data_IF_682063800243
#
_entry.id   IF_682063800243
#
_cell.length_a   1.000
_cell.length_b   1.000
_cell.length_c   1.000
_cell.angle_alpha   90.00
_cell.angle_beta   90.00
_cell.angle_gamma   90.00
#
_symmetry.space_group_name_H-M   'P 1'
#
loop_
_entity.id
_entity.type
_entity.pdbx_description
1 polymer ?
#
# COMPACT_ATOMS: atom_id res chain seq x y z
N UNK A 1 18.28 1.18 36.60
CA UNK A 1 17.13 0.37 37.83
C UNK A 1 16.40 -0.11 36.77
N UNK A 2 15.53 -1.16 37.47
CA UNK A 2 14.03 -1.20 37.48
C UNK A 2 13.40 -1.12 38.74
N UNK A 3 11.64 -0.54 38.63
CA UNK A 3 11.12 -0.48 39.42
C UNK A 3 9.74 -2.05 39.12
N UNK A 4 9.09 -2.72 40.15
CA UNK A 4 8.06 -3.47 40.41
C UNK A 4 6.91 -3.29 41.11
N UNK A 5 5.99 -2.58 40.80
CA UNK A 5 4.97 -2.20 41.14
C UNK A 5 3.52 -2.44 41.26
N UNK A 6 3.52 -4.21 40.64
CA UNK A 6 2.52 -4.60 40.98
C UNK A 6 1.65 -4.21 39.46
N UNK A 7 2.14 -3.56 38.37
CA UNK A 7 1.18 -3.02 37.24
C UNK A 7 1.18 -4.53 36.12
N UNK A 8 -0.72 -4.35 36.17
CA UNK A 8 -0.85 -5.44 35.20
C UNK A 8 -0.79 -5.71 34.08
N UNK A 9 -1.08 -4.01 33.63
CA UNK A 9 -0.97 -3.94 32.13
C UNK A 9 0.62 -3.15 31.46
N UNK A 10 0.71 -3.46 30.34
CA UNK A 10 2.05 -2.78 29.70
C UNK A 10 1.18 -1.79 29.25
N UNK A 11 0.11 -1.63 29.05
CA UNK A 11 -0.38 0.53 28.08
C UNK A 11 -0.67 1.32 29.30
N UNK A 12 -0.36 0.73 30.54
CA UNK A 12 -0.54 1.90 31.23
C UNK A 12 0.54 2.45 32.14
N UNK A 13 2.02 2.07 31.29
CA UNK A 13 3.15 2.40 31.52
C UNK A 13 3.67 3.02 29.50
N UNK A 14 4.10 3.73 29.25
CA UNK A 14 4.27 4.71 28.42
C UNK A 14 5.84 4.70 28.54
N UNK A 15 6.73 4.77 27.70
CA UNK A 15 8.29 4.67 28.10
C UNK A 15 8.15 6.55 28.17
N UNK A 16 9.15 6.71 28.79
CA UNK A 16 9.19 8.70 29.41
C UNK A 16 8.25 8.82 29.92
N UNK A 17 7.73 8.19 30.60
CA UNK A 17 6.69 8.92 31.85
C UNK A 17 7.50 9.10 33.31
N UNK A 18 7.13 9.86 33.76
CA UNK A 18 7.28 10.22 35.00
C UNK A 18 6.99 9.53 36.16
N UNK A 19 7.53 8.69 36.77
CA UNK A 19 7.29 7.75 38.23
C UNK A 19 7.46 8.64 39.52
N UNK A 20 6.42 8.93 40.28
CA UNK A 20 6.50 9.47 41.76
C UNK A 20 5.86 9.11 42.73
N UNK A 21 6.11 9.26 43.83
CA UNK A 21 5.56 9.08 45.15
C UNK A 21 3.94 9.30 44.99
N UNK A 22 2.71 8.88 45.81
CA UNK A 22 1.68 9.08 45.76
C UNK A 22 1.49 10.32 47.15
N UNK A 23 1.65 11.24 46.61
CA UNK A 23 0.93 12.38 46.93
C UNK A 23 1.71 13.59 46.85
N UNK A 24 2.30 13.58 45.80
CA UNK A 24 3.05 14.25 44.90
C UNK A 24 2.98 14.50 43.49
N UNK A 25 2.19 13.86 43.22
CA UNK A 25 1.69 13.80 41.65
C UNK A 25 1.42 15.77 41.27
N UNK A 26 0.63 16.20 42.17
CA UNK A 26 0.23 17.46 42.02
C UNK A 26 1.75 18.55 41.89
N UNK A 27 2.05 18.07 42.34
CA UNK A 27 3.70 19.30 42.99
C UNK A 27 4.83 19.10 41.90
N UNK A 28 4.91 17.97 40.85
CA UNK A 28 6.21 17.39 40.15
C UNK A 28 5.83 17.61 39.10
N UNK A 29 7.08 18.12 38.17
CA UNK A 29 6.35 18.51 36.90
C UNK A 29 6.95 17.40 35.82
N UNK A 30 6.33 16.92 35.06
CA UNK A 30 6.62 15.58 34.15
C UNK A 30 7.81 16.44 33.60
N UNK A 31 8.88 15.05 33.20
CA UNK A 31 10.08 15.30 33.04
C UNK A 31 9.59 15.09 31.27
N UNK A 32 10.58 16.50 30.76
CA UNK A 32 10.09 17.10 29.44
C UNK A 32 10.79 15.59 28.41
N UNK A 33 10.59 15.53 27.16
CA UNK A 33 11.12 14.82 25.91
C UNK A 33 10.53 13.84 25.47
N UNK A 34 10.01 13.32 26.16
CA UNK A 34 9.46 11.95 25.27
C UNK A 34 8.78 12.35 24.39
N UNK A 35 8.13 11.85 23.22
CA UNK A 35 6.79 11.76 22.69
C UNK A 35 6.54 10.90 22.01
N UNK A 36 5.55 10.32 21.90
CA UNK A 36 4.69 9.04 21.41
C UNK A 36 5.43 9.14 20.15
N UNK A 37 5.69 7.45 19.94
CA UNK A 37 6.17 8.00 18.56
C UNK A 37 4.99 7.31 17.25
N UNK A 38 4.54 8.21 16.43
CA UNK A 38 3.32 8.06 16.03
C UNK A 38 4.11 6.79 14.32
N UNK A 39 3.04 6.19 14.39
CA UNK A 39 3.40 5.26 12.77
C UNK A 39 3.46 6.38 12.09
N UNK A 40 4.11 5.94 11.00
CA UNK A 40 4.35 6.46 10.01
C UNK A 40 3.85 5.93 8.32
N UNK A 41 4.39 4.26 8.62
CA UNK A 41 3.56 3.68 7.57
C UNK A 41 2.25 3.04 7.87
N UNK A 42 1.50 2.84 7.43
CA UNK A 42 0.44 1.46 7.36
C UNK A 42 0.03 0.38 6.03
N UNK A 43 -0.09 -0.80 7.04
CA UNK A 43 -0.53 -1.85 6.29
C UNK A 43 -1.70 -2.72 6.62
N UNK A 44 -2.11 -3.15 6.04
CA UNK A 44 -3.36 -4.00 6.40
C UNK A 44 -2.67 -5.49 6.47
N UNK A 45 -2.56 -6.22 7.22
CA UNK A 45 -2.32 -7.43 7.49
C UNK A 45 -3.47 -8.94 7.76
N UNK A 46 -3.56 -9.55 7.02
CA UNK A 46 -4.91 -10.50 6.53
C UNK A 46 -4.11 -11.92 6.90
N UNK A 47 -4.55 -12.71 7.66
CA UNK A 47 -4.50 -14.35 7.70
C UNK A 47 -4.56 -14.76 5.95
N UNK A 48 -4.08 -15.75 5.48
CA UNK A 48 -4.30 -16.11 4.37
C UNK A 48 -5.55 -17.14 4.41
N UNK A 49 -5.98 -18.20 5.77
CA UNK A 49 -6.51 -18.89 6.13
C UNK A 49 -7.54 -18.04 7.52
N UNK A 50 -9.20 -17.95 7.26
CA UNK A 50 -10.17 -16.63 7.58
C UNK A 50 -10.05 -17.24 9.33
N UNK A 51 -9.65 -18.82 9.61
CA UNK A 51 -9.45 -19.31 11.08
C UNK A 51 -8.61 -19.19 11.66
N UNK A 52 -7.11 -18.29 11.06
CA UNK A 52 -6.50 -18.09 12.21
C UNK A 52 -6.85 -16.48 12.32
N UNK A 53 -7.96 -15.78 12.06
CA UNK A 53 -7.59 -14.28 12.46
C UNK A 53 -7.57 -13.63 14.32
N UNK A 54 -7.92 -15.06 15.10
CA UNK A 54 -8.23 -15.02 16.54
C UNK A 54 -6.52 -15.24 16.80
N UNK A 55 -5.55 -16.11 16.35
CA UNK A 55 -4.27 -16.64 16.52
C UNK A 55 -3.61 -15.47 15.83
N UNK A 56 -3.68 -14.82 14.54
CA UNK A 56 -3.36 -13.08 14.23
C UNK A 56 -3.20 -12.27 15.46
N UNK A 57 -4.58 -12.16 16.03
CA UNK A 57 -5.15 -10.85 17.05
C UNK A 57 -4.24 -11.02 18.06
N UNK A 58 -4.00 -12.45 18.90
CA UNK A 58 -2.87 -12.77 19.88
C UNK A 58 -1.54 -12.56 19.57
N UNK A 59 -1.18 -12.75 18.40
CA UNK A 59 -0.01 -12.77 17.91
C UNK A 59 0.69 -11.10 17.83
N UNK A 60 -0.59 -10.46 17.41
CA UNK A 60 -0.39 -8.79 17.57
C UNK A 60 -0.24 -7.97 18.75
N UNK A 61 -1.52 -8.71 19.66
CA UNK A 61 -1.48 -8.73 21.23
C UNK A 61 0.08 -8.65 22.02
N UNK A 62 0.75 -10.53 21.87
CA UNK A 62 1.72 -10.66 22.58
C UNK A 62 3.04 -9.93 21.61
N UNK A 63 2.92 -9.52 20.45
CA UNK A 63 4.24 -8.54 19.46
C UNK A 63 4.51 -6.98 20.54
N UNK A 64 2.60 -6.39 21.31
CA UNK A 64 2.56 -5.17 20.99
C UNK A 64 2.97 -5.30 23.22
N UNK A 65 3.12 -6.22 23.37
CA UNK A 65 3.83 -6.01 24.94
C UNK A 65 5.63 -5.77 24.91
N UNK A 66 5.87 -6.32 23.87
CA UNK A 66 7.61 -6.57 23.21
C UNK A 66 8.04 -5.00 22.90
N UNK A 67 6.89 -4.24 21.82
CA UNK A 67 6.69 -3.20 20.85
C UNK A 67 5.52 -2.30 21.22
N UNK A 68 6.24 -1.17 22.11
CA UNK A 68 5.24 -0.18 22.31
C UNK A 68 4.44 0.56 20.59
N UNK A 69 5.43 0.72 20.00
CA UNK A 69 5.66 1.15 18.99
C UNK A 69 4.48 0.78 17.73
N UNK A 70 4.16 -0.47 17.29
CA UNK A 70 2.86 -0.90 16.87
C UNK A 70 1.76 -0.64 17.02
N UNK A 71 0.87 -0.15 16.48
CA UNK A 71 -0.42 0.26 16.27
C UNK A 71 -1.55 -0.46 15.33
N UNK A 72 -2.69 -1.37 16.22
CA UNK A 72 -2.93 -1.86 15.32
C UNK A 72 -4.57 -1.76 15.85
N UNK A 73 -5.69 -2.08 14.70
CA UNK A 73 -6.84 -1.63 14.57
C UNK A 73 -7.45 -2.70 13.56
N UNK A 74 -8.98 -3.26 13.72
CA UNK A 74 -9.44 -4.68 13.16
C UNK A 74 -9.95 -3.40 11.78
N UNK A 75 -9.68 -4.24 10.97
CA UNK A 75 -10.55 -4.00 9.93
C UNK A 75 -10.81 -5.57 9.05
N UNK A 76 -11.81 -4.98 7.93
CA UNK A 76 -12.65 -5.80 7.23
C UNK A 76 -12.45 -5.64 5.70
N UNK A 77 -12.17 -6.19 4.57
CA UNK A 77 -11.70 -6.13 3.51
C UNK A 77 -12.82 -7.42 2.46
N UNK A 78 -13.75 -6.29 1.82
CA UNK A 78 -14.42 -7.30 0.90
C UNK A 78 -13.79 -8.40 0.05
N UNK A 79 -12.45 -8.07 -0.53
CA UNK A 79 -11.28 -9.10 -1.11
C UNK A 79 -10.63 -10.50 -0.04
N UNK A 80 -10.36 -9.76 0.96
CA UNK A 80 -8.94 -11.09 2.03
C UNK A 80 -9.88 -10.62 3.45
N UNK A 81 -11.38 -10.56 3.63
CA UNK A 81 -11.92 -10.87 4.90
C UNK A 81 -11.62 -9.85 6.11
N UNK A 82 -11.48 -10.47 7.46
CA UNK A 82 -11.03 -10.13 8.56
C UNK A 82 -9.47 -10.17 9.00
N UNK A 83 -8.82 -9.10 8.97
CA UNK A 83 -7.73 -8.43 9.25
C UNK A 83 -7.44 -7.47 10.10
N UNK A 84 -6.66 -6.86 10.45
CA UNK A 84 -5.88 -5.65 10.96
C UNK A 84 -4.88 -4.77 10.14
N UNK A 85 -5.95 -2.86 10.43
CA UNK A 85 -4.70 -2.51 9.90
C UNK A 85 -3.73 -2.35 10.98
N UNK A 86 -2.26 -1.98 10.91
CA UNK A 86 -1.21 -2.09 11.56
C UNK A 86 -0.44 -0.91 10.98
N UNK A 87 -0.48 0.05 12.12
CA UNK A 87 0.77 1.12 11.99
C UNK A 87 2.41 1.02 12.60
N UNK A 88 3.06 1.64 11.74
CA UNK A 88 4.66 0.66 11.80
C UNK A 88 5.34 2.28 11.82
N UNK A 89 6.54 2.16 12.76
CA UNK A 89 8.01 3.72 12.35
C UNK A 89 8.29 3.37 10.90
N UNK A 90 8.20 2.34 10.44
CA UNK A 90 8.66 2.19 9.00
C UNK A 90 8.76 0.72 8.26
N UNK A 91 9.39 0.99 7.31
CA UNK A 91 9.62 -0.30 6.31
C UNK A 91 9.91 -1.76 6.61
N UNK A 92 11.33 -1.17 7.60
CA UNK A 92 11.75 -2.39 8.34
C UNK A 92 11.28 -2.36 9.56
N UNK A 93 10.45 -2.04 9.95
CA UNK A 93 9.75 -2.02 11.00
C UNK A 93 8.78 -3.68 10.83
N UNK A 94 8.17 -2.89 9.89
CA UNK A 94 6.85 -3.95 9.21
C UNK A 94 7.79 -5.44 8.84
N UNK A 95 8.35 -5.00 8.12
CA UNK A 95 9.29 -6.36 7.65
C UNK A 95 9.40 -7.17 8.88
N UNK A 96 10.11 -6.76 10.19
CA UNK A 96 10.44 -7.31 10.96
C UNK A 96 9.26 -8.11 12.06
N UNK A 97 8.14 -7.10 12.11
CA UNK A 97 6.90 -7.22 13.05
C UNK A 97 6.22 -8.55 11.99
N UNK A 98 5.72 -8.54 10.60
CA UNK A 98 5.47 -9.77 9.98
C UNK A 98 6.61 -11.07 9.97
N UNK A 99 8.00 -10.73 9.87
CA UNK A 99 8.70 -11.97 9.59
C UNK A 99 8.88 -12.74 11.25
N UNK A 100 8.40 -12.03 12.39
CA UNK A 100 7.92 -12.18 13.91
C UNK A 100 6.90 -13.32 13.90
N UNK A 101 5.45 -12.28 13.42
CA UNK A 101 4.32 -13.16 13.26
C UNK A 101 4.45 -14.57 12.33
N UNK A 102 5.16 -14.81 11.49
CA UNK A 102 5.20 -15.70 10.81
C UNK A 102 5.90 -16.93 11.21
N UNK A 103 7.02 -16.34 11.78
CA UNK A 103 8.18 -17.38 12.69
C UNK A 103 7.58 -17.61 13.86
N UNK A 104 6.83 -17.25 14.80
CA UNK A 104 6.92 -17.38 16.21
C UNK A 104 5.39 -17.78 16.16
N UNK A 105 4.80 -17.13 15.67
CA UNK A 105 3.38 -17.63 15.49
C UNK A 105 2.79 -18.88 14.52
N UNK A 106 3.65 -18.91 13.66
CA UNK A 106 3.28 -20.14 12.15
C UNK A 106 2.52 -19.74 11.92
N UNK A 107 2.13 -17.99 11.63
CA UNK A 107 0.52 -17.98 10.27
C UNK A 107 1.26 -17.44 8.96
N UNK A 108 0.48 -17.91 8.33
CA UNK A 108 0.81 -17.65 6.84
C UNK A 108 -0.03 -16.29 6.80
N UNK A 109 0.74 -14.60 6.48
CA UNK A 109 -0.04 -13.76 6.52
C UNK A 109 -0.01 -13.06 5.15
N UNK A 110 -0.90 -12.34 5.03
CA UNK A 110 -1.29 -11.04 3.16
C UNK A 110 -0.83 -9.85 4.17
N UNK A 111 -0.24 -9.31 3.21
CA UNK A 111 -0.11 -7.71 3.80
C UNK A 111 -0.76 -6.80 2.45
N UNK A 112 -1.44 -6.10 2.67
CA UNK A 112 -1.68 -5.07 1.59
C UNK A 112 -0.99 -4.06 1.60
N UNK A 113 -0.86 -2.89 0.37
CA UNK A 113 0.25 -1.89 -0.14
C UNK A 113 0.58 -1.38 0.95
N UNK A 114 1.79 -0.53 1.67
CA UNK A 114 1.70 0.34 2.65
C UNK A 114 0.72 1.37 2.09
N UNK A 115 0.46 2.09 2.85
CA UNK A 115 0.42 3.52 2.85
C UNK A 115 0.95 4.53 3.98
N UNK A 116 0.49 6.21 3.54
CA UNK A 116 0.80 6.94 4.58
C UNK A 116 -0.49 8.01 4.98
N UNK A 117 -0.21 8.40 5.93
CA UNK A 117 -1.42 9.45 6.46
C UNK A 117 -1.61 10.77 5.68
N UNK A 118 -2.19 10.96 5.08
CA UNK A 118 -2.46 11.95 4.38
C UNK A 118 -3.43 13.13 5.23
N UNK A 119 -3.15 14.50 5.33
CA UNK A 119 -4.02 15.40 5.63
C UNK A 119 -4.73 15.83 4.69
N UNK A 120 -5.94 16.27 4.98
CA UNK A 120 -7.10 16.71 4.18
C UNK A 120 -7.53 18.20 5.06
N UNK A 121 -7.57 19.14 4.24
CA UNK A 121 -8.26 20.56 4.61
C UNK A 121 -9.50 20.44 3.83
N UNK A 122 -10.36 20.52 4.94
CA UNK A 122 -11.60 20.39 4.37
C UNK A 122 -12.10 22.17 4.52
N UNK A 123 -13.35 21.79 3.38
CA UNK A 123 -14.11 23.11 3.23
C UNK A 123 -14.26 24.30 4.13
N UNK A 124 -14.95 23.65 5.31
CA UNK A 124 -14.92 24.20 6.65
C UNK A 124 -13.45 24.76 7.22
N UNK A 125 -12.28 24.52 6.94
CA UNK A 125 -10.99 24.69 7.72
C UNK A 125 -10.39 23.71 8.30
N UNK A 126 -11.21 22.57 8.90
CA UNK A 126 -11.05 21.32 9.84
C UNK A 126 -9.98 20.94 8.90
N UNK A 127 -8.68 20.08 9.73
CA UNK A 127 -7.54 19.20 9.09
C UNK A 127 -8.06 18.12 9.54
N UNK A 128 -8.01 17.23 8.33
CA UNK A 128 -8.59 15.50 8.94
C UNK A 128 -7.81 14.98 8.58
N UNK A 129 -7.03 14.06 9.36
CA UNK A 129 -5.95 12.78 9.20
C UNK A 129 -6.76 11.63 8.64
N UNK A 130 -6.49 10.98 7.39
CA UNK A 130 -6.59 10.03 6.90
C UNK A 130 -5.32 8.69 6.64
N UNK A 131 -5.74 7.64 7.27
CA UNK A 131 -5.25 6.45 6.81
C UNK A 131 -5.03 5.73 5.78
N UNK A 132 -6.24 5.51 4.92
CA UNK A 132 -6.35 5.26 3.77
C UNK A 132 -7.54 5.76 2.40
N UNK A 133 -7.16 5.40 0.97
CA UNK A 133 -7.80 5.45 -0.04
C UNK A 133 -9.17 5.79 0.34
N UNK A 134 -10.07 4.65 0.98
CA UNK A 134 -11.56 4.38 1.27
C UNK A 134 -11.91 6.00 1.65
N UNK A 135 -11.47 6.28 2.46
CA UNK A 135 -11.48 7.36 3.94
C UNK A 135 -12.03 8.80 3.13
N UNK A 136 -11.35 8.79 1.76
CA UNK A 136 -10.84 10.00 1.04
C UNK A 136 -12.31 10.60 0.73
N UNK A 137 -13.11 11.67 0.71
CA UNK A 137 -14.14 12.10 0.53
C UNK A 137 -14.44 12.05 -1.00
N UNK A 138 -15.47 12.72 -1.40
CA UNK A 138 -15.63 13.27 -2.95
C UNK A 138 -14.73 14.61 -2.54
N UNK A 139 -14.39 14.81 -4.13
CA UNK A 139 -13.15 15.85 -4.21
C UNK A 139 -14.13 17.75 -4.35
N UNK A 140 -15.05 17.61 -4.06
CA UNK A 140 -16.29 19.03 -3.79
C UNK A 140 -16.44 18.99 -2.40
N UNK A 141 -15.66 18.56 -1.23
CA UNK A 141 -15.94 18.06 0.05
C UNK A 141 -14.78 18.76 0.95
N UNK A 142 -13.96 19.10 0.19
CA UNK A 142 -12.64 19.18 0.71
C UNK A 142 -11.47 20.57 -0.44
N UNK A 143 -10.58 20.98 0.36
CA UNK A 143 -9.84 22.14 -0.61
C UNK A 143 -8.62 21.38 -0.94
N UNK A 144 -7.82 20.83 -0.35
CA UNK A 144 -6.39 19.98 -0.90
C UNK A 144 -6.32 19.08 0.20
N UNK A 145 -5.47 18.23 -0.74
CA UNK A 145 -5.23 17.04 0.51
C UNK A 145 -3.53 17.29 0.41
N UNK A 146 -2.76 17.50 1.58
CA UNK A 146 -1.39 17.05 1.84
C UNK A 146 -0.80 15.71 2.16
N UNK A 147 0.31 15.92 1.44
CA UNK A 147 1.32 14.55 1.47
C UNK A 147 2.34 14.61 2.97
N UNK A 148 2.87 13.71 3.47
CA UNK A 148 3.89 13.89 4.43
C UNK A 148 5.07 13.89 3.27
N UNK A 149 5.96 15.24 3.53
CA UNK A 149 7.10 15.18 3.07
C UNK A 149 8.32 14.68 4.24
N UNK A 150 9.27 13.82 3.90
CA UNK A 150 10.74 13.69 4.57
C UNK A 150 12.08 14.26 3.67
N UNK A 151 12.53 14.60 4.69
CA UNK A 151 13.96 14.92 4.28
C UNK A 151 14.42 13.40 3.96
N UNK A 152 15.23 13.48 3.02
CA UNK A 152 16.14 11.70 2.86
C UNK A 152 17.41 12.40 2.60
N UNK A 153 18.32 11.38 3.34
CA UNK A 153 19.67 11.72 3.36
C UNK A 153 19.95 10.66 2.86
N UNK A 154 20.64 10.83 1.58
CA UNK A 154 21.34 9.38 1.10
C UNK A 154 22.95 9.85 0.75
N UNK A 155 23.55 8.82 1.83
CA UNK A 155 25.20 8.55 1.31
C UNK A 155 25.18 7.49 0.47
N UNK A 156 26.28 8.01 -0.40
CA UNK A 156 26.51 7.43 -1.65
C UNK A 156 27.82 7.40 -1.77
N UNK A 157 28.77 6.50 -2.39
CA UNK A 157 30.02 6.65 -3.66
C UNK A 157 29.73 7.72 -4.69
N UNK A 158 30.88 8.49 -4.54
CA UNK A 158 30.57 10.21 -5.55
C UNK A 158 30.11 9.80 -7.16
N UNK A 159 30.50 8.28 -7.51
CA UNK A 159 30.37 7.78 -8.46
C UNK A 159 29.15 7.13 -8.84
N UNK A 160 28.03 7.34 -7.85
CA UNK A 160 26.81 6.99 -8.34
C UNK A 160 25.78 8.31 -7.68
N UNK A 161 25.91 9.30 -7.80
CA UNK A 161 25.48 11.00 -7.44
C UNK A 161 24.32 11.09 -8.50
N UNK A 162 24.84 10.79 -9.65
CA UNK A 162 24.06 10.86 -11.15
C UNK A 162 22.67 9.98 -10.91
N UNK A 163 23.63 8.61 -10.91
CA UNK A 163 22.06 7.85 -10.39
C UNK A 163 20.79 8.36 -9.38
N UNK A 164 20.82 8.12 -8.13
CA UNK A 164 20.27 8.69 -7.00
C UNK A 164 19.85 9.89 -7.58
N UNK A 165 20.52 11.17 -8.16
CA UNK A 165 19.65 12.29 -8.82
C UNK A 165 18.54 11.81 -9.47
N UNK A 166 18.62 11.16 -10.57
CA UNK A 166 17.66 10.14 -11.24
C UNK A 166 16.71 9.89 -10.54
N UNK A 167 16.81 9.23 -9.71
CA UNK A 167 15.73 8.22 -9.18
C UNK A 167 14.93 9.53 -8.22
N UNK A 168 15.79 10.27 -7.54
CA UNK A 168 14.92 11.32 -6.78
C UNK A 168 14.00 12.10 -7.31
N UNK A 169 14.61 12.58 -8.08
CA UNK A 169 13.80 13.70 -9.58
C UNK A 169 12.30 12.50 -10.26
N UNK A 170 12.57 11.51 -10.18
CA UNK A 170 11.39 10.59 -10.60
C UNK A 170 10.17 10.73 -10.18
N UNK A 171 11.11 10.22 -8.69
CA UNK A 171 10.33 10.22 -6.97
C UNK A 171 10.06 11.24 -7.00
N UNK A 172 9.78 12.57 -7.14
CA UNK A 172 9.34 14.05 -7.30
C UNK A 172 10.47 14.93 -6.18
N UNK A 173 11.27 14.27 -5.70
CA UNK A 173 11.98 15.31 -4.92
C UNK A 173 12.57 16.29 -5.59
N UNK A 174 12.60 17.45 -4.37
CA UNK A 174 13.11 18.74 -4.59
C UNK A 174 14.94 18.74 -4.13
N UNK A 175 15.55 18.83 -4.43
CA UNK A 175 16.83 19.01 -3.94
C UNK A 175 17.21 19.99 -3.15
N UNK A 176 17.89 19.78 -2.33
CA UNK A 176 18.39 20.50 -0.74
C UNK A 176 19.51 20.69 -0.62
N UNK A 177 20.27 19.78 -0.85
CA UNK A 177 21.83 19.98 -0.46
C UNK A 177 22.48 18.86 -0.85
N UNK A 178 23.54 18.85 -1.00
CA UNK A 178 24.77 17.50 -1.52
C UNK A 178 26.14 18.34 -0.72
N UNK A 179 26.70 17.27 0.11
CA UNK A 179 28.10 17.50 1.02
C UNK A 179 28.70 16.67 0.61
N UNK A 180 30.16 16.68 0.28
CA UNK A 180 31.07 15.78 0.03
C UNK A 180 32.03 15.52 1.81
N UNK A 181 31.32 14.25 2.40
CA UNK A 181 32.61 14.08 3.46
C UNK A 181 33.52 13.82 2.94
N UNK A 182 33.69 13.06 1.98
CA UNK A 182 35.18 12.92 1.56
C UNK A 182 35.57 12.78 -0.09
N UNK A 183 36.59 12.53 -0.97
CA UNK A 183 36.68 12.49 -2.03
C UNK A 183 35.96 11.10 -2.97
N UNK A 184 35.42 10.43 -1.95
CA UNK A 184 34.90 9.46 -2.17
C UNK A 184 32.98 9.31 -1.88
N UNK A 185 32.89 10.21 -0.89
CA UNK A 185 31.26 9.69 -0.43
C UNK A 185 30.50 11.40 -0.10
N UNK A 186 29.26 11.25 -0.43
CA UNK A 186 28.56 12.47 -0.71
C UNK A 186 27.39 11.82 -0.09
N UNK A 187 27.15 13.04 0.79
CA UNK A 187 25.64 12.95 1.25
C UNK A 187 24.88 13.77 0.46
N UNK A 188 23.69 13.44 -0.08
CA UNK A 188 22.56 13.89 -0.99
C UNK A 188 21.37 13.82 -0.21
N UNK A 189 20.84 15.05 -0.13
CA UNK A 189 19.70 15.86 0.59
C UNK A 189 18.74 15.98 -0.55
N UNK A 190 17.10 15.32 -0.12
CA UNK A 190 16.00 15.78 -0.71
C UNK A 190 15.04 15.60 0.05
N UNK A 191 14.29 16.79 -0.39
CA UNK A 191 12.86 17.08 0.05
C UNK A 191 12.10 16.25 -0.45
N UNK A 192 11.33 14.99 -0.01
CA UNK A 192 10.08 13.94 -1.11
C UNK A 192 9.21 13.70 -0.15
N UNK A 193 7.98 13.45 -0.88
CA UNK A 193 6.74 12.57 -0.23
C UNK A 193 7.12 11.10 -0.07
N UNK A 194 6.55 11.07 1.12
CA UNK A 194 7.19 10.03 1.93
C UNK A 194 6.45 8.68 1.72
N UNK A 195 5.08 9.02 0.47
CA UNK A 195 4.57 7.67 -0.30
C UNK A 195 5.54 7.31 -1.30
N UNK A 196 6.40 7.92 -2.03
CA UNK A 196 7.26 7.80 -2.81
C UNK A 196 8.65 6.97 -2.55
N UNK A 197 8.80 7.31 -1.31
CA UNK A 197 10.03 6.20 -0.38
C UNK A 197 9.49 5.69 -0.29
N UNK A 198 8.44 4.91 0.46
CA UNK A 198 7.80 3.75 0.69
C UNK A 198 7.78 3.06 -0.41
N UNK A 199 7.27 3.46 -1.53
CA UNK A 199 7.36 2.00 -2.96
C UNK A 199 8.66 2.22 -3.74
N UNK A 200 9.39 1.23 -3.22
CA UNK A 200 10.79 0.67 -3.96
C UNK A 200 11.85 1.90 -4.33
N UNK A 201 11.95 2.83 -3.16
CA UNK A 201 12.69 3.80 -3.39
C UNK A 201 14.49 3.18 -3.17
N UNK A 202 14.44 2.39 -1.66
CA UNK A 202 14.85 1.50 -1.00
C UNK A 202 15.93 0.74 -1.93
N UNK A 203 14.99 -0.26 -2.77
CA UNK A 203 15.36 -1.60 -3.72
C UNK A 203 16.11 -0.79 -4.90
N UNK A 204 15.57 0.09 -5.58
CA UNK A 204 16.15 0.98 -6.60
C UNK A 204 17.12 1.48 -6.12
N UNK A 205 17.73 2.05 -4.83
CA UNK A 205 18.98 3.15 -4.33
C UNK A 205 20.20 1.79 -4.26
N UNK A 206 19.42 0.65 -3.57
CA UNK A 206 20.34 -0.27 -4.10
C UNK A 206 20.72 -0.96 -5.12
N UNK A 207 19.88 -1.29 -5.58
CA UNK A 207 20.31 -1.37 -7.23
C UNK A 207 20.97 -0.79 -7.67
N UNK A 208 20.50 0.68 -7.93
CA UNK A 208 21.55 1.50 -8.63
C UNK A 208 23.47 1.66 -8.16
N UNK A 209 23.37 1.37 -6.66
CA UNK A 209 24.37 1.61 -6.01
C UNK A 209 24.98 0.46 -6.06
N UNK A 210 24.80 -0.91 -6.62
CA UNK A 210 25.03 -2.12 -5.93
C UNK A 210 25.25 -2.59 -4.63
N UNK A 211 24.20 -1.74 -3.70
CA UNK A 211 24.62 -1.80 -2.63
C UNK A 211 24.86 -1.18 -1.02
N UNK A 212 25.61 -0.03 -2.01
CA UNK A 212 26.87 0.96 -1.13
C UNK A 212 25.89 2.18 -0.69
N UNK A 213 25.08 2.50 -1.32
CA UNK A 213 24.16 3.61 -1.13
C UNK A 213 23.02 2.89 0.50
N UNK A 214 23.47 4.04 1.85
CA UNK A 214 22.22 4.07 2.66
C UNK A 214 21.40 5.17 2.87
N UNK A 215 20.31 5.09 3.46
CA UNK A 215 19.59 5.96 3.05
C UNK A 215 19.10 6.60 4.64
N UNK A 216 18.55 7.79 4.75
CA UNK A 216 17.78 7.91 6.45
C UNK A 216 16.75 9.24 5.97
N UNK A 217 15.57 9.18 6.66
CA UNK A 217 14.67 10.27 6.68
C UNK A 217 14.39 10.59 7.65
N UNK A 218 13.85 11.96 7.53
CA UNK A 218 12.99 12.35 8.50
C UNK A 218 11.93 13.14 8.49
N UNK A 219 10.45 12.97 9.09
CA UNK A 219 9.38 13.98 8.49
C UNK A 219 10.08 15.59 8.72
N UNK A 220 9.54 16.15 7.94
CA UNK A 220 9.72 17.17 7.47
C UNK A 220 7.79 17.89 8.12
N UNK A 221 7.06 17.59 7.62
CA UNK A 221 5.65 17.97 7.68
C UNK A 221 4.86 17.28 6.48
N UNK A 222 3.34 18.20 6.53
CA UNK A 222 2.70 17.99 5.70
C UNK A 222 2.33 19.50 4.07
N UNK A 223 2.89 18.78 2.83
CA UNK A 223 2.50 19.52 2.02
C UNK A 223 1.80 19.22 0.84
N UNK A 224 0.60 20.00 0.04
CA UNK A 224 -0.35 19.88 -0.40
C UNK A 224 0.57 20.07 -1.96
N UNK A 225 -0.45 18.41 -2.65
CA UNK A 225 -0.20 17.79 -3.74
C UNK A 225 -0.91 17.42 -4.45
N UNK A 226 -0.94 17.54 -5.85
CA UNK A 226 -2.22 17.57 -6.80
C UNK A 226 -2.48 15.74 -6.86
N UNK A 227 -3.30 15.17 -4.99
CA UNK A 227 -3.23 13.92 -5.46
C UNK A 227 -4.28 13.38 -5.28
N UNK A 228 -5.30 12.48 -6.11
CA UNK A 228 -6.25 12.05 -6.55
C UNK A 228 -6.26 10.27 -6.12
N UNK A 229 -7.46 9.82 -6.12
CA UNK A 229 -8.02 8.23 -5.51
C UNK A 229 -8.17 7.63 -6.97
N UNK A 230 -7.33 6.93 -7.39
CA UNK A 230 -7.09 5.93 -9.01
C UNK A 230 -8.09 4.79 -7.78
N UNK A 231 -9.21 4.39 -8.37
CA UNK A 231 -10.06 3.38 -8.17
C UNK A 231 -9.71 2.32 -9.05
N UNK A 232 -9.87 0.94 -8.58
CA UNK A 232 -9.87 -0.02 -9.51
C UNK A 232 -10.75 -0.74 -9.51
N UNK A 233 -11.54 -1.04 -10.87
CA UNK A 233 -12.89 -1.65 -11.08
C UNK A 233 -12.84 -3.03 -11.78
N UNK A 234 -13.54 -3.78 -11.73
CA UNK A 234 -13.34 -5.00 -12.21
C UNK A 234 -14.86 -5.39 -12.53
N UNK A 235 -14.89 -5.64 -14.09
CA UNK A 235 -16.52 -5.50 -14.42
C UNK A 235 -17.44 -4.69 -14.34
N UNK A 236 -17.28 -3.51 -13.42
CA UNK A 236 -17.81 -2.44 -13.23
C UNK A 236 -17.75 -2.56 -11.86
N UNK A 237 -17.43 -2.80 -10.98
CA UNK A 237 -17.61 -3.25 -9.86
C UNK A 237 -16.37 -2.66 -9.03
N UNK A 238 -16.28 -1.61 -7.82
CA UNK A 238 -15.07 -1.16 -7.47
C UNK A 238 -14.44 -2.34 -6.10
N UNK A 239 -13.11 -2.44 -6.68
CA UNK A 239 -12.70 -2.99 -5.46
C UNK A 239 -11.52 -2.13 -4.58
N UNK A 240 -12.26 -1.64 -3.74
CA UNK A 240 -11.83 -0.98 -2.12
C UNK A 240 -10.27 -1.55 -1.86
N UNK A 241 -9.65 -2.55 -1.68
CA UNK A 241 -8.06 -3.12 -1.65
C UNK A 241 -7.79 -2.85 -2.46
N UNK A 242 -7.84 -2.38 -3.58
CA UNK A 242 -6.65 -1.89 -4.27
C UNK A 242 -6.66 -0.69 -4.93
N UNK A 243 -7.24 0.47 -4.53
CA UNK A 243 -7.39 1.36 -4.47
C UNK A 243 -6.02 2.26 -3.65
N UNK A 244 -6.25 3.18 -4.40
CA UNK A 244 -4.58 4.32 -3.98
C UNK A 244 -5.01 5.71 -4.26
N UNK A 245 -4.35 6.20 -3.30
CA UNK A 245 -3.86 7.71 -3.32
C UNK A 245 -2.64 7.93 -4.29
N UNK A 246 -2.44 8.51 -5.36
CA UNK A 246 -1.18 9.29 -6.28
C UNK A 246 -1.38 9.94 -6.85
N UNK A 247 -0.18 10.80 -7.15
CA UNK A 247 0.07 11.96 -7.40
C UNK A 247 -0.38 11.90 -9.59
N UNK A 248 -1.50 12.56 -9.76
CA UNK A 248 -2.27 12.59 -10.94
C UNK A 248 -1.26 12.17 -11.92
N UNK A 249 0.28 12.57 -12.41
CA UNK A 249 1.29 12.45 -13.17
C UNK A 249 1.37 10.99 -13.17
N UNK A 250 1.47 10.20 -11.93
CA UNK A 250 2.17 9.08 -12.02
C UNK A 250 -0.15 7.67 -12.21
N UNK A 251 -0.76 8.30 -12.39
CA UNK A 251 -1.56 7.75 -12.23
C UNK A 251 -2.39 6.91 -13.67
N UNK A 252 -2.08 7.02 -14.26
CA UNK A 252 -1.98 6.25 -15.67
C UNK A 252 -0.89 5.18 -15.53
N UNK A 253 0.72 5.46 -15.10
CA UNK A 253 1.19 4.51 -15.25
C UNK A 253 1.32 3.61 -14.32
N UNK A 254 0.87 4.14 -13.08
CA UNK A 254 0.50 2.91 -12.25
C UNK A 254 -0.88 2.06 -12.08
N UNK A 255 -1.32 2.54 -12.63
CA UNK A 255 -3.09 1.94 -12.89
C UNK A 255 -2.78 1.18 -13.75
N UNK A 256 -2.14 1.51 -15.31
CA UNK A 256 -1.65 0.11 -15.89
C UNK A 256 -1.21 -1.12 -15.21
N UNK A 257 0.28 -0.22 -14.76
CA UNK A 257 1.03 -1.71 -14.26
C UNK A 257 -0.03 -2.37 -13.79
N UNK A 258 -0.74 -1.93 -12.54
CA UNK A 258 -1.76 -2.53 -11.59
C UNK A 258 -2.49 -3.80 -12.58
N UNK A 259 -3.30 -2.76 -13.18
CA UNK A 259 -4.11 -3.60 -14.61
C UNK A 259 -3.42 -4.58 -15.09
N UNK A 260 -1.88 -4.64 -15.56
CA UNK A 260 -1.36 -5.82 -16.14
C UNK A 260 -1.10 -6.72 -15.16
N UNK A 261 -0.75 -6.74 -14.08
CA UNK A 261 -0.76 -7.83 -13.08
C UNK A 261 -2.02 -8.43 -13.23
N UNK A 262 -3.07 -7.83 -12.90
CA UNK A 262 -4.32 -8.18 -12.57
C UNK A 262 -4.93 -9.23 -14.07
N UNK A 263 -4.79 -8.58 -15.35
CA UNK A 263 -4.96 -9.41 -16.31
C UNK A 263 -4.49 -11.18 -16.05
N UNK A 264 -3.41 -10.75 -15.82
CA UNK A 264 -2.58 -11.99 -15.92
C UNK A 264 -2.58 -13.35 -14.53
N UNK A 265 -3.30 -12.69 -13.80
CA UNK A 265 -3.57 -13.68 -12.29
C UNK A 265 -5.19 -14.08 -12.42
N UNK A 266 -5.92 -13.56 -13.14
CA UNK A 266 -7.92 -13.95 -13.26
C UNK A 266 -7.97 -14.41 -14.09
N UNK A 267 -8.35 -15.40 -13.74
CA UNK A 267 -9.05 -16.55 -14.93
C UNK A 267 -10.07 -15.95 -16.35
N UNK A 268 -9.64 -16.66 -16.85
CA UNK A 268 -10.52 -15.98 -18.74
C UNK A 268 -11.72 -16.79 -18.26
N UNK A 269 -12.98 -15.85 -18.40
CA UNK A 269 -14.38 -16.19 -18.29
C UNK A 269 -14.79 -16.36 -19.67
N UNK A 270 -15.74 -16.82 -19.68
CA UNK A 270 -17.08 -17.35 -20.98
C UNK A 270 -17.36 -15.81 -21.63
N UNK A 271 -16.91 -14.97 -20.88
CA UNK A 271 -17.39 -12.88 -21.81
C UNK A 271 -16.06 -12.41 -21.29
N UNK A 272 -16.36 -11.44 -21.62
CA UNK A 272 -14.81 -10.51 -21.75
C UNK A 272 -15.01 -9.59 -20.48
N UNK A 273 -14.18 -9.70 -19.36
CA UNK A 273 -13.84 -9.36 -18.41
C UNK A 273 -12.47 -8.34 -18.24
N UNK A 274 -13.62 -6.48 -17.73
CA UNK A 274 -13.03 -5.19 -18.30
C UNK A 274 -12.14 -4.81 -16.76
N UNK A 275 -10.75 -4.62 -17.11
CA UNK A 275 -10.29 -4.04 -15.86
C UNK A 275 -9.73 -2.52 -15.98
N UNK A 276 -10.41 -1.45 -14.87
CA UNK A 276 -10.66 -0.22 -15.15
C UNK A 276 -9.90 0.37 -13.92
N UNK A 277 -8.85 1.45 -14.34
CA UNK A 277 -8.60 2.26 -13.44
C UNK A 277 -9.03 3.34 -13.45
N UNK A 278 -9.98 4.05 -13.02
CA UNK A 278 -10.12 5.26 -12.94
C UNK A 278 -10.26 6.53 -11.72
N UNK A 279 -10.01 7.67 -12.27
CA UNK A 279 -9.68 9.14 -10.94
C UNK A 279 -11.58 9.59 -11.12
N UNK A 280 -12.37 9.38 -10.06
CA UNK A 280 -13.71 9.97 -9.88
C UNK A 280 -14.43 9.11 -11.17
N UNK A 281 -14.85 10.05 -12.23
CA UNK A 281 -15.35 9.10 -13.02
C UNK A 281 -14.70 8.89 -14.13
N UNK A 282 -13.59 9.46 -14.57
CA UNK A 282 -12.64 9.26 -15.90
C UNK A 282 -12.08 7.93 -15.61
N UNK A 283 -11.87 7.27 -16.78
CA UNK A 283 -11.48 5.91 -16.77
C UNK A 283 -9.73 6.71 -17.66
N UNK A 284 -8.91 6.57 -16.67
CA UNK A 284 -7.68 6.37 -16.83
C UNK A 284 -6.42 5.21 -17.45
N UNK A 285 -6.63 4.42 -17.13
CA UNK A 285 -6.24 2.73 -17.81
C UNK A 285 -7.37 1.80 -18.06
N UNK A 286 -7.06 1.05 -19.33
CA UNK A 286 -8.02 -0.19 -19.08
C UNK A 286 -7.40 -0.81 -20.08
N UNK A 287 -7.26 -2.07 -19.28
CA UNK A 287 -7.45 -3.52 -19.78
C UNK A 287 -8.41 -4.88 -19.53
N UNK A 288 -8.22 -5.58 -20.65
CA UNK A 288 -9.43 -6.52 -21.05
C UNK A 288 -8.67 -7.69 -20.73
N UNK A 289 -9.45 -9.14 -20.39
CA UNK A 289 -9.29 -10.42 -20.48
C UNK A 289 -10.19 -10.95 -21.38
N UNK A 290 -9.71 -11.37 -22.32
CA UNK A 290 -10.22 -12.06 -23.76
C UNK A 290 -10.85 -13.26 -23.07
N UNK A 291 -12.31 -13.29 -23.71
CA UNK A 291 -13.10 -14.10 -23.46
C UNK A 291 -12.92 -15.65 -23.57
N UNK A 292 -13.01 -16.78 -23.05
CA UNK A 292 -13.15 -18.31 -23.25
C UNK A 292 -13.97 -18.59 -24.70
N UNK A 293 -13.61 -18.98 -26.23
CA UNK A 293 -14.45 -19.23 -27.42
C UNK A 293 -14.09 -20.49 -27.28
N UNK A 294 -15.38 -21.07 -27.47
CA UNK A 294 -15.58 -22.40 -27.68
C UNK A 294 -15.30 -22.67 -29.81
N UNK A 295 -15.16 -23.23 -30.57
CA UNK A 295 -15.09 -22.94 -31.88
C UNK A 295 -16.46 -23.61 -32.19
N UNK A 296 -17.45 -22.71 -32.58
CA UNK A 296 -18.57 -23.41 -32.42
C UNK A 296 -18.62 -23.78 -34.29
N UNK A 297 -17.81 -23.58 -35.03
CA UNK A 297 -17.75 -23.64 -36.69
C UNK A 297 -16.89 -25.14 -37.05
N UNK A 298 -16.35 -25.49 -35.43
CA UNK A 298 -15.32 -27.10 -36.02
C UNK A 298 -16.42 -28.52 -36.81
N UNK A 299 -17.82 -28.20 -36.71
CA UNK A 299 -18.53 -29.61 -37.51
C UNK A 299 -19.31 -28.88 -38.35
N UNK A 300 -18.93 -27.58 -38.94
CA UNK A 300 -19.47 -26.52 -40.11
C UNK A 300 -18.24 -27.35 -41.44
N UNK A 301 -18.57 -28.57 -41.78
CA UNK A 301 -17.87 -28.98 -43.32
C UNK A 301 -18.31 -28.10 -44.44
N UNK A 302 -19.68 -27.54 -44.24
CA UNK A 302 -19.89 -26.98 -45.86
C UNK A 302 -19.92 -25.69 -46.15
N UNK A 303 -20.10 -25.25 -47.41
CA UNK A 303 -20.10 -23.84 -47.70
C UNK A 303 -21.22 -23.08 -47.23
N UNK A 304 -21.88 -23.73 -46.88
CA UNK A 304 -23.24 -22.56 -46.32
C UNK A 304 -22.96 -21.67 -44.46
N UNK A 305 -22.63 -20.64 -45.28
CA UNK A 305 -22.39 -19.13 -44.54
C UNK A 305 -23.68 -19.07 -43.48
N UNK A 306 -24.42 -19.92 -43.90
CA UNK A 306 -26.07 -19.43 -43.29
C UNK A 306 -25.99 -19.94 -41.58
N UNK A 307 -25.53 -21.17 -41.91
CA UNK A 307 -25.18 -22.50 -40.85
C UNK A 307 -24.50 -21.55 -39.79
N UNK A 308 -22.79 -20.87 -40.12
CA UNK A 308 -21.99 -20.70 -39.44
C UNK A 308 -22.59 -19.16 -38.45
N UNK A 309 -22.99 -18.50 -39.47
CA UNK A 309 -23.46 -17.46 -38.98
C UNK A 309 -24.33 -17.28 -37.99
N UNK A 310 -25.43 -18.24 -38.31
CA UNK A 310 -26.46 -18.41 -36.73
C UNK A 310 -25.81 -19.34 -36.00
N UNK A 311 -25.07 -19.59 -35.91
CA UNK A 311 -24.10 -20.37 -34.65
C UNK A 311 -23.14 -19.15 -33.89
N UNK A 312 -22.78 -18.20 -34.68
CA UNK A 312 -21.91 -17.44 -34.42
C UNK A 312 -22.74 -16.06 -33.03
N UNK A 313 -23.86 -15.82 -33.57
CA UNK A 313 -24.94 -14.90 -33.33
C UNK A 313 -25.33 -15.79 -32.05
N UNK A 314 -25.75 -17.23 -32.41
CA UNK A 314 -26.20 -17.22 -30.93
C UNK A 314 -25.33 -17.06 -29.83
N UNK A 315 -24.00 -17.57 -29.83
CA UNK A 315 -22.64 -17.53 -28.85
C UNK A 315 -22.51 -16.10 -28.83
N UNK A 316 -22.67 -15.11 -30.01
CA UNK A 316 -22.97 -13.59 -29.64
C UNK A 316 -23.89 -13.28 -28.56
N UNK A 317 -25.27 -13.37 -28.74
CA UNK A 317 -26.44 -13.20 -27.83
C UNK A 317 -25.90 -13.83 -26.30
N UNK A 318 -25.31 -15.58 -26.38
CA UNK A 318 -25.16 -15.85 -25.06
C UNK A 318 -23.71 -15.10 -24.27
N UNK A 319 -23.11 -15.03 -24.96
CA UNK A 319 -21.66 -13.78 -24.12
C UNK A 319 -22.50 -12.68 -23.63
N UNK A 320 -23.11 -11.85 -24.41
CA UNK A 320 -24.31 -10.54 -24.02
C UNK A 320 -24.78 -10.95 -22.87
N UNK A 321 -25.53 -11.47 -22.21
CA UNK A 321 -26.10 -12.06 -21.63
C UNK A 321 -25.21 -12.71 -20.25
N UNK A 322 -24.52 -13.32 -20.96
CA UNK A 322 -23.59 -14.02 -19.60
C UNK A 322 -22.38 -12.60 -19.13
N UNK A 323 -22.22 -11.41 -19.52
CA UNK A 323 -21.89 -10.21 -19.80
C UNK A 323 -22.80 -9.42 -18.41
N UNK A 324 -23.94 -9.15 -18.60
CA UNK A 324 -24.89 -8.42 -18.18
C UNK A 324 -25.21 -9.44 -16.60
N UNK A 325 -24.75 -10.68 -16.53
CA UNK A 325 -25.54 -10.82 -15.16
C UNK A 325 -24.27 -11.56 -14.78
N UNK A 326 -23.06 -12.16 -15.14
CA UNK A 326 -21.66 -12.57 -14.63
C UNK A 326 -21.23 -11.37 -13.63
N UNK A 327 -21.36 -11.86 -12.34
CA UNK A 327 -20.31 -11.70 -11.60
C UNK A 327 -18.82 -11.97 -11.44
N UNK A 328 -17.82 -11.53 -11.88
CA UNK A 328 -16.41 -11.98 -11.50
C UNK A 328 -15.43 -12.17 -10.23
N UNK A 329 -15.96 -13.29 -9.39
CA UNK A 329 -14.92 -13.93 -8.42
C UNK A 329 -13.37 -13.29 -8.72
N UNK A 330 -13.36 -12.51 -7.95
CA UNK A 330 -11.30 -12.59 -8.56
C UNK A 330 -10.93 -13.74 -6.88
N UNK A 331 -10.18 -14.44 -7.74
CA UNK A 331 -9.14 -15.58 -6.80
C UNK A 331 -8.65 -14.72 -5.57
N UNK A 332 -8.80 -15.29 -4.55
CA UNK A 332 -7.45 -14.61 -3.10
C UNK A 332 -6.53 -14.65 -3.81
N UNK A 333 -5.86 -15.20 -4.23
CA UNK A 333 -4.55 -15.58 -4.82
C UNK A 333 -4.09 -14.27 -6.18
N UNK A 334 -4.70 -14.06 -6.64
CA UNK A 334 -4.63 -13.31 -7.54
C UNK A 334 -4.44 -11.82 -6.99
N UNK A 335 -5.68 -11.44 -5.80
CA UNK A 335 -4.99 -9.95 -5.03
C UNK A 335 -3.41 -10.49 -4.36
N UNK A 336 -3.09 -11.72 -3.87
CA UNK A 336 -1.88 -11.49 -3.00
C UNK A 336 -0.60 -11.25 -3.97
N UNK A 337 -1.08 -11.98 -5.19
CA UNK A 337 0.92 -11.28 -6.86
C UNK A 337 0.53 -10.27 -6.70
N UNK A 338 -0.50 -9.53 -6.43
CA UNK A 338 -0.61 -8.08 -6.98
C UNK A 338 -0.54 -6.89 -6.00
N UNK A 339 -0.49 -7.68 -4.65
CA UNK A 339 -0.02 -6.82 -3.53
C UNK A 339 0.80 -6.95 -3.11
N UNK A 340 1.73 -8.39 -3.12
CA UNK A 340 3.26 -8.28 -3.51
C UNK A 340 4.19 -7.49 -3.85
N UNK A 341 4.73 -6.18 -2.99
CA UNK A 341 5.93 -5.59 -3.81
C UNK A 341 7.21 -6.23 -4.52
N UNK A 342 6.92 -7.78 -4.16
CA UNK A 342 8.23 -8.30 -5.08
C UNK A 342 7.61 -9.01 -6.56
N UNK A 343 7.90 -7.73 -7.31
CA UNK A 343 7.68 -8.01 -8.70
C UNK A 343 8.53 -8.85 -9.40
N UNK A 344 9.59 -9.64 -8.67
CA UNK A 344 10.73 -10.77 -9.21
C UNK A 344 9.79 -12.28 -9.40
N UNK A 345 9.21 -12.44 -10.74
CA UNK A 345 9.55 -13.97 -10.71
C UNK A 345 10.63 -14.29 -9.94
N UNK A 346 10.46 -15.07 -9.01
CA UNK A 346 10.74 -16.83 -8.40
C UNK A 346 11.16 -17.45 -9.98
N UNK A 347 11.99 -17.19 -10.57
CA UNK A 347 12.23 -18.12 -11.50
C UNK A 347 12.67 -19.56 -10.57
N UNK A 348 11.71 -20.51 -10.57
CA UNK A 348 12.15 -22.07 -10.38
C UNK A 348 12.91 -22.70 -11.46
#
# INVERSE_FOLDING_TARGET
>A
GYIIAGIKSVQDVDIGDTVTRLGFADTIEVLPGYRKPRPMVYCGIYPTNPADYENLRKGLERLRLSDSSLTYVPETSSALGLGFRCGFLGLLHMEIVQERLEREMNLDLVQSAPNVNYEILMNNGEVQLIEAASELPDPTRFQEVREPIVRVSNIVPAEFVGAIMAICTDKRGEFVNQEYLSKERVIITYDMPLAEVILDYHDKMKSATRGYGTMDYELRGYKAGDLAKVRILIAGEEVDALSMIIHRDFAEQRGRALLKRLRDQIPRHLFVVALQAAIGGKIVARESIAALRKDVTAKCYGGDISRKRKLLEKQKKGKKRMKMVGNVEVPQAAFLSVLSIDGEKKAK
#
